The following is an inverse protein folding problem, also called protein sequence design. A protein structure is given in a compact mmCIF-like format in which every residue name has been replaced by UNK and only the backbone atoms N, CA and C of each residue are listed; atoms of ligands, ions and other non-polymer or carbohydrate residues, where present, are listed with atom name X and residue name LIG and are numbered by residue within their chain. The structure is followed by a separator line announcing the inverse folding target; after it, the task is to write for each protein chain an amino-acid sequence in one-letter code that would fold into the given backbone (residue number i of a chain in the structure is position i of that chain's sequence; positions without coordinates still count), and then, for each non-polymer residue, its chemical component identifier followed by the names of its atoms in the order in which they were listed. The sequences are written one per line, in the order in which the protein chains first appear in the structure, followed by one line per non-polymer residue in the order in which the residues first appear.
data_IF_890821675172
#
_entry.id   IF_890821675172
#
_cell.length_a   1.000
_cell.length_b   1.000
_cell.length_c   1.000
_cell.angle_alpha   90.00
_cell.angle_beta   90.00
_cell.angle_gamma   90.00
#
_symmetry.space_group_name_H-M   'P 1'
#
loop_
_entity.id
_entity.type
_entity.pdbx_description
1 polymer ?
#
# COMPACT_ATOMS: atom_id res chain seq x y z
N UNK A 1 -65.58 -7.94 -27.98
CA UNK A 1 -64.95 -8.43 -27.08
C UNK A 1 -63.78 -9.73 -27.67
N UNK A 2 -62.44 -8.83 -27.86
CA UNK A 2 -61.02 -9.49 -27.82
C UNK A 2 -60.85 -10.84 -28.72
N UNK A 3 -60.26 -10.80 -29.73
CA UNK A 3 -58.62 -10.89 -29.23
C UNK A 3 -57.67 -10.35 -30.82
N UNK A 4 -56.60 -9.50 -30.10
CA UNK A 4 -55.78 -8.84 -31.60
C UNK A 4 -55.13 -10.50 -31.92
N UNK A 5 -54.58 -10.56 -32.76
CA UNK A 5 -53.44 -11.24 -33.37
C UNK A 5 -51.94 -11.02 -32.66
N UNK A 6 -51.74 -11.84 -31.86
CA UNK A 6 -50.03 -11.82 -31.47
C UNK A 6 -49.60 -13.26 -31.23
N UNK A 7 -48.48 -13.87 -31.94
CA UNK A 7 -47.94 -14.56 -32.37
C UNK A 7 -48.74 -16.19 -32.35
N UNK A 8 -48.93 -16.56 -33.47
CA UNK A 8 -49.33 -18.00 -34.21
C UNK A 8 -47.95 -18.98 -33.80
N UNK A 9 -48.42 -19.54 -32.88
CA UNK A 9 -47.23 -20.96 -32.49
C UNK A 9 -47.49 -21.83 -33.59
N UNK A 10 -46.71 -22.53 -34.14
CA UNK A 10 -46.46 -23.84 -35.24
C UNK A 10 -45.32 -24.44 -35.00
N UNK A 11 -45.92 -24.98 -33.53
CA UNK A 11 -44.34 -26.41 -33.78
C UNK A 11 -45.00 -27.47 -34.59
N UNK A 12 -43.98 -27.52 -35.53
CA UNK A 12 -43.70 -28.94 -35.89
C UNK A 12 -43.77 -30.08 -35.04
N UNK A 13 -44.69 -31.10 -35.51
CA UNK A 13 -44.56 -32.29 -34.62
C UNK A 13 -43.48 -33.50 -34.54
N UNK A 14 -42.71 -33.35 -33.65
CA UNK A 14 -41.48 -34.13 -33.53
C UNK A 14 -39.93 -34.16 -33.87
N UNK A 15 -39.57 -32.69 -33.96
CA UNK A 15 -38.30 -32.09 -34.03
C UNK A 15 -37.57 -31.56 -32.37
N UNK A 16 -36.31 -31.77 -32.26
CA UNK A 16 -35.50 -31.42 -30.90
C UNK A 16 -35.59 -30.22 -30.84
N UNK A 17 -35.90 -29.25 -29.66
CA UNK A 17 -36.01 -27.89 -28.96
C UNK A 17 -34.36 -27.52 -30.17
N UNK A 18 -34.60 -26.93 -31.08
CA UNK A 18 -33.06 -26.08 -31.60
C UNK A 18 -32.71 -25.49 -30.11
N UNK A 19 -31.82 -24.89 -29.76
CA UNK A 19 -32.08 -24.12 -28.53
C UNK A 19 -32.38 -22.62 -28.86
N UNK A 20 -33.00 -22.09 -28.22
CA UNK A 20 -33.87 -21.27 -28.11
C UNK A 20 -32.97 -20.14 -28.33
N UNK A 21 -33.33 -19.41 -29.26
CA UNK A 21 -32.46 -17.81 -29.52
C UNK A 21 -31.79 -17.53 -27.93
N UNK A 22 -30.15 -17.25 -27.62
CA UNK A 22 -29.98 -16.88 -26.38
C UNK A 22 -29.93 -15.76 -26.74
N UNK A 23 -30.71 -15.40 -25.46
CA UNK A 23 -31.36 -13.77 -25.41
C UNK A 23 -30.48 -13.35 -24.62
N UNK A 24 -29.43 -12.49 -26.00
CA UNK A 24 -28.29 -11.41 -25.51
C UNK A 24 -29.08 -10.33 -24.80
N UNK A 25 -29.57 -10.20 -23.46
CA UNK A 25 -30.27 -8.98 -22.54
C UNK A 25 -29.00 -7.64 -22.88
N UNK A 26 -29.63 -6.96 -23.84
CA UNK A 26 -28.59 -6.30 -23.84
C UNK A 26 -28.14 -5.08 -22.72
N UNK A 27 -28.58 -5.21 -21.57
CA UNK A 27 -28.39 -4.55 -20.12
C UNK A 27 -28.77 -5.43 -19.18
N UNK A 28 -27.90 -5.82 -18.89
CA UNK A 28 -27.88 -7.01 -17.34
C UNK A 28 -28.26 -5.50 -16.06
N UNK A 29 -29.45 -5.59 -15.81
CA UNK A 29 -29.41 -4.64 -14.19
C UNK A 29 -29.23 -5.36 -13.04
N UNK A 30 -28.04 -6.05 -12.80
CA UNK A 30 -27.21 -6.62 -11.77
C UNK A 30 -26.64 -5.72 -11.31
N UNK A 31 -26.12 -5.02 -10.07
CA UNK A 31 -25.23 -3.87 -9.85
C UNK A 31 -24.09 -4.30 -9.66
N UNK A 32 -23.36 -3.85 -10.03
CA UNK A 32 -21.69 -3.99 -10.12
C UNK A 32 -21.15 -4.47 -9.16
N UNK A 33 -20.17 -5.69 -8.96
CA UNK A 33 -19.52 -5.55 -7.14
C UNK A 33 -18.81 -4.43 -6.70
N UNK A 34 -19.13 -3.85 -5.36
CA UNK A 34 -18.78 -3.39 -5.14
C UNK A 34 -16.90 -3.44 -4.61
N UNK A 35 -16.20 -2.28 -5.14
CA UNK A 35 -14.86 -2.28 -5.01
C UNK A 35 -14.37 -2.44 -3.57
N UNK A 36 -14.03 -3.43 -3.34
CA UNK A 36 -13.25 -3.39 -1.68
C UNK A 36 -12.14 -2.98 -1.54
N UNK A 37 -12.14 -1.92 -1.36
CA UNK A 37 -10.77 -1.53 -0.51
C UNK A 37 -10.46 -1.74 0.48
N UNK A 38 -9.60 -2.71 0.61
CA UNK A 38 -8.36 -2.62 2.07
C UNK A 38 -7.93 -2.12 2.88
N UNK A 39 -8.83 -0.84 2.70
CA UNK A 39 -7.83 0.41 3.63
C UNK A 39 -7.31 -0.59 5.09
N UNK A 40 -6.27 -0.96 4.86
CA UNK A 40 -5.59 -1.43 5.92
C UNK A 40 -5.38 -0.22 6.82
N UNK A 41 -5.60 -0.72 8.18
CA UNK A 41 -5.88 0.56 9.14
C UNK A 41 -4.08 1.42 9.65
N UNK A 42 -4.29 2.42 8.17
CA UNK A 42 -2.47 3.02 8.39
C UNK A 42 -2.88 3.83 10.04
N UNK A 43 -1.74 3.61 10.60
CA UNK A 43 -1.35 4.10 11.32
C UNK A 43 -1.68 6.07 11.52
N UNK A 44 -1.80 6.97 12.35
CA UNK A 44 -1.71 8.46 11.91
C UNK A 44 -1.11 8.97 10.87
N UNK A 45 0.26 8.15 10.77
CA UNK A 45 1.08 8.37 9.97
C UNK A 45 1.11 7.66 8.38
N UNK A 46 0.10 7.10 8.51
CA UNK A 46 -0.49 5.97 7.16
C UNK A 46 0.96 5.06 7.23
N UNK A 47 1.60 4.44 8.15
CA UNK A 47 2.32 3.64 8.00
C UNK A 47 1.59 2.38 9.17
N UNK A 48 2.00 0.98 8.42
CA UNK A 48 1.15 -0.08 8.93
C UNK A 48 2.18 -0.14 10.37
N UNK A 49 1.30 -0.68 11.71
CA UNK A 49 1.77 -0.76 12.84
C UNK A 49 2.53 -2.12 12.83
N UNK A 50 3.94 -1.99 13.07
CA UNK A 50 5.39 -2.28 13.14
C UNK A 50 5.07 -3.48 14.31
N UNK A 51 5.54 -4.55 13.45
CA UNK A 51 5.67 -5.77 14.73
C UNK A 51 7.02 -5.13 15.80
N UNK A 52 6.63 -5.30 17.16
CA UNK A 52 7.88 -5.52 18.23
C UNK A 52 8.72 -5.61 17.71
N UNK A 53 10.08 -5.19 17.76
CA UNK A 53 11.63 -5.70 17.42
C UNK A 53 11.99 -5.02 16.11
N UNK A 54 10.81 -4.29 15.29
CA UNK A 54 11.38 -4.16 14.05
C UNK A 54 12.01 -2.57 14.12
N UNK A 55 12.75 -2.29 13.39
CA UNK A 55 13.28 -1.12 13.02
C UNK A 55 12.65 0.12 12.01
N UNK A 56 12.34 1.03 11.88
CA UNK A 56 11.24 1.49 10.65
C UNK A 56 13.05 2.65 10.25
N UNK A 57 12.96 3.05 8.60
CA UNK A 57 13.80 3.28 7.75
C UNK A 57 14.13 4.92 8.07
N UNK A 58 13.18 5.58 9.14
CA UNK A 58 13.07 6.58 9.85
C UNK A 58 14.10 6.52 11.21
N UNK A 59 13.93 5.97 11.71
CA UNK A 59 14.70 5.21 13.01
C UNK A 59 16.29 5.23 12.65
N UNK A 60 16.48 3.90 11.41
CA UNK A 60 17.89 3.75 11.16
C UNK A 60 18.90 4.56 10.37
N UNK A 61 17.91 5.68 9.61
CA UNK A 61 18.43 7.12 9.28
C UNK A 61 18.62 7.55 10.79
N UNK A 62 17.84 7.76 11.78
CA UNK A 62 17.98 8.52 13.31
C UNK A 62 19.44 7.95 13.94
N UNK A 63 19.22 6.92 13.78
CA UNK A 63 20.80 6.06 14.32
C UNK A 63 22.18 6.10 13.78
N UNK A 64 21.91 6.54 12.75
CA UNK A 64 23.18 7.24 11.46
C UNK A 64 23.96 8.54 11.37
N UNK A 65 22.48 9.53 12.03
CA UNK A 65 22.65 10.67 12.45
C UNK A 65 22.92 11.08 13.07
N UNK A 66 22.87 10.41 14.48
CA UNK A 66 23.23 10.04 15.93
C UNK A 66 24.64 9.51 15.88
N UNK A 67 24.92 8.46 14.96
CA UNK A 67 26.06 8.45 15.07
C UNK A 67 27.34 9.08 14.59
N UNK A 68 26.76 10.05 13.67
CA UNK A 68 27.80 11.25 13.35
C UNK A 68 27.42 12.60 13.75
N UNK A 69 26.67 12.46 14.89
CA UNK A 69 26.46 13.76 15.53
C UNK A 69 26.16 14.69 14.72
N UNK A 70 24.92 14.57 13.67
CA UNK A 70 24.37 15.79 12.81
C UNK A 70 22.73 15.52 13.10
N UNK A 71 22.71 14.69 14.25
CA UNK A 71 20.83 14.95 14.65
C UNK A 71 20.24 15.44 14.98
N UNK A 72 19.18 16.45 15.06
CA UNK A 72 19.22 17.71 15.74
C UNK A 72 18.66 17.48 17.08
N UNK A 73 18.65 16.43 17.70
CA UNK A 73 18.16 15.99 19.16
C UNK A 73 19.61 16.23 20.09
N UNK A 74 20.41 15.53 19.74
CA UNK A 74 21.94 15.69 19.97
C UNK A 74 23.07 16.17 19.73
N UNK A 75 23.88 16.56 20.54
CA UNK A 75 25.12 17.63 20.07
C UNK A 75 26.01 16.55 20.29
N UNK A 76 26.86 16.39 18.55
CA UNK A 76 27.81 15.38 18.92
C UNK A 76 27.55 13.94 18.70
N UNK A 77 28.75 13.39 18.27
CA UNK A 77 28.84 11.73 17.97
C UNK A 77 28.04 11.07 19.29
N UNK A 78 27.19 10.07 19.06
CA UNK A 78 27.03 9.12 20.38
C UNK A 78 27.29 8.02 19.89
N UNK A 79 27.90 7.61 21.26
CA UNK A 79 28.70 5.70 20.64
C UNK A 79 27.24 5.19 20.98
N UNK A 80 28.07 3.84 19.96
CA UNK A 80 27.15 2.26 20.22
C UNK A 80 26.25 1.98 21.22
N UNK A 81 26.65 1.96 22.52
CA UNK A 81 25.79 1.49 23.84
C UNK A 81 24.65 2.44 23.50
N UNK A 82 24.80 3.62 23.61
CA UNK A 82 24.15 5.02 23.84
C UNK A 82 23.18 4.61 22.97
N UNK A 83 23.33 4.18 21.71
CA UNK A 83 22.70 4.16 20.72
C UNK A 83 21.44 3.29 20.82
N UNK A 84 22.43 2.27 21.13
CA UNK A 84 21.31 0.38 21.25
C UNK A 84 20.68 0.72 22.58
N UNK A 85 20.79 1.67 23.41
CA UNK A 85 20.14 2.02 24.71
C UNK A 85 18.59 2.60 24.21
N UNK A 86 18.98 3.77 23.31
CA UNK A 86 18.11 4.69 22.87
C UNK A 86 16.59 3.80 22.50
N UNK A 87 17.29 2.71 21.20
CA UNK A 87 16.53 1.97 20.58
C UNK A 87 15.97 0.86 21.48
N UNK A 88 16.35 0.54 22.39
CA UNK A 88 16.25 -0.89 22.80
C UNK A 88 16.74 -1.75 22.04
N UNK A 89 17.97 -1.79 20.96
CA UNK A 89 18.50 -2.85 20.40
C UNK A 89 19.72 -3.35 21.04
N UNK A 90 19.89 -4.62 20.26
CA UNK A 90 21.44 -4.76 20.76
C UNK A 90 22.69 -4.02 20.21
N UNK A 91 23.73 -4.25 20.52
CA UNK A 91 25.16 -3.26 20.06
C UNK A 91 25.62 -4.14 18.83
N UNK A 92 25.44 -5.33 18.51
CA UNK A 92 25.65 -5.92 17.28
C UNK A 92 25.26 -5.51 16.28
N UNK A 93 23.53 -5.26 16.58
CA UNK A 93 23.10 -4.99 15.39
C UNK A 93 22.85 -3.76 14.96
N UNK A 94 23.48 -2.57 16.00
CA UNK A 94 23.69 -1.60 15.85
C UNK A 94 25.11 -1.03 14.53
N UNK A 95 25.89 -2.15 15.02
CA UNK A 95 27.31 -2.14 14.32
C UNK A 95 27.20 -2.55 13.26
N UNK A 96 26.04 -3.50 13.31
CA UNK A 96 26.12 -3.45 11.55
C UNK A 96 25.12 -3.31 10.91
N UNK A 97 24.25 -2.28 11.19
CA UNK A 97 23.73 -1.02 10.62
C UNK A 97 24.72 0.06 10.11
N UNK A 98 25.68 0.47 10.85
CA UNK A 98 26.66 1.31 10.33
C UNK A 98 27.68 0.76 9.35
N UNK A 99 28.04 -0.66 9.68
CA UNK A 99 28.60 -1.57 8.68
C UNK A 99 28.34 -1.19 7.24
N UNK A 100 26.82 -2.45 7.01
CA UNK A 100 26.12 -2.20 5.95
C UNK A 100 25.00 -1.32 5.52
N UNK A 101 24.50 -0.24 6.15
CA UNK A 101 23.84 0.95 5.09
C UNK A 101 24.63 1.82 5.37
N UNK A 102 24.54 2.91 4.07
CA UNK A 102 25.15 3.57 3.49
C UNK A 102 23.91 5.02 3.41
N UNK A 103 23.96 6.14 4.34
CA UNK A 103 23.28 6.87 4.13
C UNK A 103 23.00 7.57 2.39
N UNK A 104 22.09 8.04 1.62
CA UNK A 104 21.79 8.51 0.38
C UNK A 104 22.54 10.27 0.50
N UNK A 105 23.47 10.70 -0.12
CA UNK A 105 24.04 11.76 -0.17
C UNK A 105 22.48 13.23 0.23
N UNK A 106 22.84 13.79 1.76
CA UNK A 106 21.57 14.45 1.93
C UNK A 106 21.11 15.22 0.70
N UNK A 107 20.27 16.02 0.07
CA UNK A 107 19.24 16.39 -0.30
C UNK A 107 19.89 17.34 -0.05
N UNK A 108 20.70 18.65 -0.86
CA UNK A 108 20.63 19.89 -0.16
C UNK A 108 19.44 20.49 -0.78
N UNK A 109 18.79 21.19 0.42
CA UNK A 109 17.58 21.97 0.28
C UNK A 109 17.98 23.90 -0.78
N UNK A 110 19.23 23.77 -1.29
CA UNK A 110 18.67 24.84 -1.99
C UNK A 110 18.89 25.15 -3.27
N UNK A 111 17.57 24.31 -3.78
CA UNK A 111 17.35 24.41 -4.88
C UNK A 111 16.08 24.94 -5.05
N UNK A 112 15.03 25.90 -3.56
CA UNK A 112 13.94 26.29 -3.49
C UNK A 112 13.94 28.07 -3.54
N UNK A 113 15.22 28.50 -3.43
CA UNK A 113 15.44 30.27 -3.71
C UNK A 113 15.55 30.48 -4.90
N UNK A 114 15.00 29.59 -6.25
CA UNK A 114 15.71 30.19 -7.83
C UNK A 114 14.11 30.48 -8.51
N UNK A 115 13.11 31.58 -8.08
CA UNK A 115 12.31 30.85 -8.91
C UNK A 115 11.59 33.11 -8.35
N UNK A 116 12.55 33.76 -9.19
CA UNK A 116 11.82 35.06 -9.55
C UNK A 116 11.20 35.51 -10.54
#
# INVERSE_FOLDING_TARGET
MLKKMAGTIRSKPGGKLEMGEAFIVQKYKRPLPKIRSSVGESGRDGQKPLLPGTLTIAQLQEIMLLHQGKSGDHKGPMDIQNIAKKFGVDSVQVEQILQFISLPPEQDKSDKNKSN
#
